data_IF_041134339627
#
_entry.id   IF_041134339627
#
_cell.length_a   1.000
_cell.length_b   1.000
_cell.length_c   1.000
_cell.angle_alpha   90.00
_cell.angle_beta   90.00
_cell.angle_gamma   90.00
#
_symmetry.space_group_name_H-M   'P 1'
#
loop_
_entity.id
_entity.type
_entity.pdbx_description
1 polymer ?
#
# COMPACT_ATOMS: atom_id res chain seq x y z
N UNK A 1 -43.79 7.79 38.26
CA UNK A 1 -42.55 7.79 38.92
C UNK A 1 -40.95 7.86 38.05
N UNK A 2 -40.60 9.06 37.29
CA UNK A 2 -39.76 8.79 36.51
C UNK A 2 -38.54 8.42 36.79
N UNK A 3 -37.75 7.58 36.96
CA UNK A 3 -36.42 7.52 37.05
C UNK A 3 -35.39 8.59 35.98
N UNK A 4 -34.86 9.73 37.44
CA UNK A 4 -34.26 11.03 36.84
C UNK A 4 -32.63 9.83 36.77
N UNK A 5 -32.18 9.78 35.26
CA UNK A 5 -31.09 9.02 34.89
C UNK A 5 -30.40 10.75 34.87
N UNK A 6 -29.57 10.98 35.88
CA UNK A 6 -28.47 11.82 35.91
C UNK A 6 -27.11 11.09 35.47
N UNK A 7 -27.22 11.26 33.85
CA UNK A 7 -25.91 11.39 33.02
C UNK A 7 -25.59 12.79 33.49
N UNK A 8 -23.74 11.88 34.25
CA UNK A 8 -22.87 13.35 33.93
C UNK A 8 -22.59 13.81 32.68
N UNK A 9 -21.63 14.83 32.74
CA UNK A 9 -21.07 15.22 31.54
C UNK A 9 -19.84 13.95 31.27
N UNK A 10 -19.35 13.40 32.14
CA UNK A 10 -18.21 12.45 32.66
C UNK A 10 -18.56 11.34 32.00
N UNK A 11 -20.06 10.46 31.79
CA UNK A 11 -20.27 9.47 31.56
C UNK A 11 -20.87 9.54 29.84
N UNK A 12 -21.19 10.95 29.39
CA UNK A 12 -21.45 11.21 28.33
C UNK A 12 -20.06 10.86 27.55
N UNK A 13 -18.90 11.73 27.72
CA UNK A 13 -17.82 11.62 27.23
C UNK A 13 -17.36 10.11 27.15
N UNK A 14 -17.19 9.40 28.23
CA UNK A 14 -16.82 8.46 28.37
C UNK A 14 -17.62 7.42 26.72
N UNK A 15 -18.77 7.71 27.07
CA UNK A 15 -20.04 6.49 25.99
C UNK A 15 -19.44 7.11 24.75
N UNK A 16 -18.94 8.63 24.60
CA UNK A 16 -18.57 9.09 23.22
C UNK A 16 -17.16 8.49 22.77
N UNK A 17 -16.21 8.09 23.44
CA UNK A 17 -14.97 7.84 23.12
C UNK A 17 -14.91 6.38 23.07
N UNK A 18 -15.96 5.57 23.66
CA UNK A 18 -15.96 4.07 23.35
C UNK A 18 -16.48 3.76 22.20
N UNK A 19 -17.76 4.35 21.29
CA UNK A 19 -18.55 4.19 20.17
C UNK A 19 -16.92 4.50 19.13
N UNK A 20 -16.53 5.72 19.50
CA UNK A 20 -15.44 6.06 18.37
C UNK A 20 -14.55 4.96 18.47
N UNK A 21 -14.00 4.54 19.39
CA UNK A 21 -12.93 3.51 19.05
C UNK A 21 -13.33 2.07 19.17
N UNK A 22 -14.53 1.78 18.87
CA UNK A 22 -15.36 0.36 18.50
C UNK A 22 -15.50 0.21 17.44
N UNK A 23 -16.02 1.97 16.70
CA UNK A 23 -15.99 2.09 15.12
C UNK A 23 -14.87 2.18 14.38
N UNK A 24 -13.42 2.78 14.81
CA UNK A 24 -12.27 2.44 14.44
C UNK A 24 -11.44 0.92 14.49
N UNK A 25 -12.29 0.52 15.35
CA UNK A 25 -11.60 -0.93 15.33
C UNK A 25 -12.02 -2.04 14.36
N UNK A 26 -13.66 -1.56 14.10
CA UNK A 26 -14.58 -2.23 12.83
C UNK A 26 -13.81 -2.11 11.86
N UNK A 27 -13.35 -0.37 11.41
CA UNK A 27 -12.64 -0.10 9.91
C UNK A 27 -11.51 -0.13 9.78
N UNK A 28 -10.91 -0.88 10.47
CA UNK A 28 -9.44 -1.48 10.98
C UNK A 28 -9.72 -2.90 10.72
N UNK A 29 -10.84 -3.41 10.52
CA UNK A 29 -10.89 -4.42 10.30
C UNK A 29 -11.01 -5.35 9.44
N UNK A 30 -11.64 -3.96 8.38
CA UNK A 30 -12.25 -3.73 6.89
C UNK A 30 -13.73 -3.70 7.01
N UNK A 31 -14.14 -3.81 7.54
CA UNK A 31 -16.02 -3.49 7.17
C UNK A 31 -16.02 -2.05 6.94
N UNK A 32 -17.00 -2.47 5.48
CA UNK A 32 -17.82 -1.04 5.13
C UNK A 32 -18.36 -0.35 5.69
N UNK A 33 -18.06 1.13 5.94
CA UNK A 33 -18.12 2.15 6.47
C UNK A 33 -19.27 3.33 5.40
N UNK A 34 -20.20 3.58 5.78
CA UNK A 34 -20.19 4.61 4.88
C UNK A 34 -20.04 5.80 5.24
N UNK A 35 -20.75 6.72 4.29
CA UNK A 35 -20.06 8.29 3.70
C UNK A 35 -20.35 8.75 4.89
N UNK A 36 -21.95 8.40 5.42
CA UNK A 36 -22.55 9.32 6.73
C UNK A 36 -21.64 8.90 8.27
N UNK A 37 -21.71 7.69 8.46
CA UNK A 37 -20.80 7.01 9.40
C UNK A 37 -19.67 7.72 10.18
N UNK A 38 -18.51 7.39 8.81
CA UNK A 38 -17.64 8.15 8.34
C UNK A 38 -17.58 9.76 9.05
N UNK A 39 -18.32 10.33 8.24
CA UNK A 39 -18.59 12.01 8.28
C UNK A 39 -18.47 12.24 9.92
N UNK A 40 -19.34 11.71 10.67
CA UNK A 40 -20.14 11.56 12.10
C UNK A 40 -19.02 11.22 13.01
N UNK A 41 -18.15 10.21 12.50
CA UNK A 41 -17.12 9.86 13.30
C UNK A 41 -16.29 11.11 13.31
N UNK A 42 -15.91 11.27 12.18
CA UNK A 42 -14.75 12.61 12.06
C UNK A 42 -15.35 13.80 12.92
N UNK A 43 -16.37 14.31 12.84
CA UNK A 43 -16.84 15.46 13.63
C UNK A 43 -17.01 15.24 15.25
N UNK A 44 -17.63 13.86 15.61
CA UNK A 44 -17.03 13.43 16.96
C UNK A 44 -15.44 13.72 17.31
N UNK A 45 -14.48 13.30 16.83
CA UNK A 45 -13.31 13.34 16.69
C UNK A 45 -12.45 14.76 16.90
N UNK A 46 -13.35 15.73 16.08
CA UNK A 46 -13.15 17.07 15.93
C UNK A 46 -13.82 17.84 16.95
N UNK A 47 -14.70 18.04 17.90
CA UNK A 47 -14.96 18.51 18.95
C UNK A 47 -14.33 17.90 20.12
N UNK A 48 -13.63 16.17 20.60
CA UNK A 48 -13.34 16.20 21.53
C UNK A 48 -11.98 17.21 21.88
N UNK A 49 -12.09 17.12 22.78
CA UNK A 49 -10.79 18.16 23.59
C UNK A 49 -9.39 17.44 23.26
N UNK A 50 -8.32 18.11 23.64
CA UNK A 50 -6.71 17.56 23.34
C UNK A 50 -6.61 16.86 24.26
N UNK A 51 -7.02 16.19 25.36
CA UNK A 51 -6.53 15.12 25.73
C UNK A 51 -7.08 13.81 25.07
N UNK A 52 -8.96 13.93 24.95
CA UNK A 52 -9.28 12.67 24.05
C UNK A 52 -8.72 12.44 22.64
N UNK A 53 -8.06 13.63 22.08
CA UNK A 53 -7.46 12.99 20.89
C UNK A 53 -6.32 12.62 21.27
N UNK A 54 -5.42 12.86 21.94
CA UNK A 54 -4.16 11.91 22.49
C UNK A 54 -4.27 10.66 22.72
N UNK A 55 -5.20 10.68 23.56
CA UNK A 55 -5.97 9.33 23.64
C UNK A 55 -6.27 8.53 22.78
N UNK A 56 -7.51 8.82 21.67
CA UNK A 56 -7.65 8.05 20.84
C UNK A 56 -5.90 7.53 19.89
N UNK A 57 -5.21 8.82 19.46
CA UNK A 57 -4.51 8.89 18.69
C UNK A 57 -3.16 7.28 19.26
N UNK A 58 -2.79 7.78 20.58
CA UNK A 58 -2.17 6.30 21.33
C UNK A 58 -3.05 5.17 21.08
N UNK A 59 -4.44 5.08 21.49
CA UNK A 59 -4.67 3.77 21.17
C UNK A 59 -4.59 3.27 20.22
N UNK A 60 -4.89 3.82 19.06
CA UNK A 60 -4.60 3.68 17.57
C UNK A 60 -2.74 2.94 17.58
N UNK A 61 -2.49 3.60 17.79
CA UNK A 61 -0.96 3.02 17.64
C UNK A 61 -0.57 2.08 18.07
N UNK A 62 -0.91 2.03 19.20
CA UNK A 62 -0.23 1.11 20.35
C UNK A 62 -1.05 -0.27 20.54
N UNK A 63 -2.22 0.44 20.05
CA UNK A 63 -3.06 -1.41 20.31
C UNK A 63 -3.91 -1.43 19.05
N UNK A 64 -4.84 -0.88 18.56
CA UNK A 64 -6.05 -1.48 17.84
C UNK A 64 -5.20 -1.25 16.15
N UNK A 65 -4.40 -0.59 16.20
CA UNK A 65 -3.98 -1.02 14.60
C UNK A 65 -2.98 -2.29 14.62
N UNK A 66 -2.05 -2.70 15.44
CA UNK A 66 -1.57 -3.64 15.81
C UNK A 66 -2.53 -5.19 15.84
N UNK A 67 -3.33 -4.75 16.65
CA UNK A 67 -3.96 -6.03 16.69
C UNK A 67 -5.13 -6.28 15.53
N UNK A 68 -4.73 -5.40 15.41
CA UNK A 68 -6.47 -5.52 13.70
C UNK A 68 -5.38 -6.02 12.75
N UNK A 69 -4.22 -5.46 12.58
CA UNK A 69 -3.42 -5.80 11.03
C UNK A 69 -3.13 -7.15 11.57
N UNK A 70 -3.00 -7.93 12.59
CA UNK A 70 -2.34 -9.40 13.26
C UNK A 70 -3.94 -10.30 12.87
N UNK A 71 -4.70 -9.94 13.25
CA UNK A 71 -5.85 -10.40 13.17
C UNK A 71 -6.56 -10.80 11.43
N UNK A 72 -6.32 -9.47 10.85
CA UNK A 72 -6.36 -9.49 9.60
C UNK A 72 -6.11 -10.63 9.25
N UNK A 73 -4.52 -11.01 9.11
CA UNK A 73 -4.12 -11.24 8.25
C UNK A 73 -3.81 -13.21 8.84
N UNK A 74 -4.24 -13.18 10.30
CA UNK A 74 -5.12 -14.63 10.77
C UNK A 74 -6.64 -15.09 9.91
N UNK A 75 -7.05 -13.83 9.92
CA UNK A 75 -8.55 -14.02 9.05
C UNK A 75 -8.00 -14.81 8.02
N UNK A 76 -7.56 -14.24 7.14
CA UNK A 76 -7.31 -14.74 5.40
C UNK A 76 -6.42 -15.69 5.45
N UNK A 77 -5.74 -16.22 6.20
CA UNK A 77 -4.99 -17.43 6.07
C UNK A 77 -5.81 -18.82 6.55
N UNK A 78 -6.97 -18.18 7.37
CA UNK A 78 -7.66 -19.14 8.32
C UNK A 78 -6.42 -19.91 9.05
N UNK A 79 -5.92 -18.97 9.91
CA UNK A 79 -4.85 -19.67 11.56
C UNK A 79 -4.98 -19.02 12.47
N UNK A 80 -4.56 -19.43 13.55
CA UNK A 80 -4.42 -18.34 15.18
C UNK A 80 -3.31 -17.73 14.73
N UNK A 81 -2.87 -17.16 15.65
CA UNK A 81 -1.89 -16.32 16.07
C UNK A 81 -0.74 -16.46 16.24
N UNK A 82 -0.21 -17.84 17.00
CA UNK A 82 1.01 -18.48 17.20
C UNK A 82 1.18 -19.03 15.64
N UNK A 83 0.48 -19.54 14.88
CA UNK A 83 0.40 -20.11 13.71
C UNK A 83 1.03 -19.40 12.26
N UNK A 84 0.87 -17.86 12.40
CA UNK A 84 1.08 -16.85 11.65
C UNK A 84 2.47 -17.13 10.57
N UNK A 85 3.29 -17.13 11.30
CA UNK A 85 5.04 -17.75 10.39
C UNK A 85 5.33 -18.79 9.84
N UNK A 86 4.06 -19.80 9.93
CA UNK A 86 3.82 -20.81 9.06
C UNK A 86 2.65 -20.67 8.12
N UNK A 87 1.77 -19.50 8.13
CA UNK A 87 0.75 -19.60 7.24
C UNK A 87 1.35 -19.39 5.69
N UNK A 88 1.85 -18.59 5.40
CA UNK A 88 2.40 -18.64 3.82
C UNK A 88 3.05 -19.82 3.15
N UNK A 89 2.07 -20.32 2.09
CA UNK A 89 2.93 -21.08 1.09
C UNK A 89 2.96 -20.82 -0.13
N UNK A 90 3.12 -21.61 -1.34
CA UNK A 90 3.32 -20.91 -2.81
C UNK A 90 1.98 -21.25 -3.56
N UNK A 91 0.96 -22.19 -2.89
CA UNK A 91 -0.52 -21.74 -3.37
C UNK A 91 -1.44 -20.66 -3.00
N UNK A 92 -1.05 -20.04 -1.69
CA UNK A 92 -1.88 -18.87 -1.02
C UNK A 92 -1.44 -17.41 -0.96
N UNK A 93 -0.12 -17.55 -1.71
CA UNK A 93 0.56 -15.93 -1.92
C UNK A 93 -0.40 -14.94 -2.72
N UNK A 94 -1.91 -15.25 -3.26
CA UNK A 94 -2.97 -14.07 -4.08
C UNK A 94 -3.31 -13.98 -2.19
N UNK A 95 -3.68 -14.58 -1.44
CA UNK A 95 -4.27 -13.99 -0.17
C UNK A 95 -3.46 -12.88 0.25
N UNK A 96 -2.46 -12.92 0.84
CA UNK A 96 -1.58 -11.76 0.70
C UNK A 96 -1.59 -10.69 -0.10
N UNK A 97 -1.83 -10.95 -1.26
CA UNK A 97 -1.71 -9.70 -1.96
C UNK A 97 -2.71 -9.21 -1.83
N UNK A 98 -4.73 -10.24 -1.80
CA UNK A 98 -6.06 -9.75 -1.43
C UNK A 98 -5.71 -8.90 -0.31
N UNK A 99 -5.20 -9.76 0.47
CA UNK A 99 -4.92 -8.76 2.01
C UNK A 99 -4.42 -7.35 2.07
N UNK A 100 -2.52 -7.16 1.39
CA UNK A 100 -2.43 -6.07 0.63
C UNK A 100 -3.15 -4.87 0.04
N UNK A 101 -3.78 -5.37 -0.82
CA UNK A 101 -4.60 -4.26 -1.84
C UNK A 101 -6.01 -4.21 -0.86
N UNK A 102 -6.48 -4.84 -0.10
CA UNK A 102 -8.11 -4.21 0.94
C UNK A 102 -6.94 -3.36 1.70
N UNK A 103 -6.17 -3.72 2.23
CA UNK A 103 -5.37 -2.66 3.03
C UNK A 103 -5.19 -1.04 2.88
N UNK A 104 -4.81 -1.24 1.28
CA UNK A 104 -4.27 -0.28 0.43
C UNK A 104 -5.17 0.74 -0.06
N UNK A 105 -6.44 0.24 -0.65
CA UNK A 105 -7.58 0.59 -1.07
C UNK A 105 -9.16 0.64 -0.30
N UNK A 106 -9.41 0.20 0.72
CA UNK A 106 -9.77 -0.26 1.42
C UNK A 106 -9.82 0.39 2.72
N UNK A 107 -9.40 0.01 3.31
CA UNK A 107 -8.60 0.23 5.45
C UNK A 107 -8.22 1.94 5.44
N UNK A 108 -6.79 1.98 4.86
CA UNK A 108 -6.21 3.03 4.78
C UNK A 108 -7.09 4.04 4.57
N UNK A 109 -7.45 4.50 2.96
CA UNK A 109 -8.37 5.38 2.73
C UNK A 109 -9.84 5.96 3.58
N UNK A 110 -10.35 4.53 4.21
CA UNK A 110 -11.44 4.90 4.82
C UNK A 110 -11.35 5.72 6.61
N UNK A 111 -10.04 4.92 7.01
CA UNK A 111 -9.28 5.79 8.34
C UNK A 111 -9.13 7.00 8.28
N UNK A 112 -8.17 7.60 6.89
CA UNK A 112 -7.82 8.38 6.63
C UNK A 112 -8.88 9.70 6.54
N UNK A 113 -10.49 9.56 6.41
CA UNK A 113 -11.19 10.23 5.94
C UNK A 113 -12.04 10.40 7.32
N UNK A 114 -11.90 9.26 8.61
CA UNK A 114 -12.34 9.54 9.51
C UNK A 114 -11.37 10.38 10.54
N UNK A 115 -10.28 9.89 10.38
CA UNK A 115 -9.09 10.38 10.96
C UNK A 115 -8.51 11.36 10.67
N UNK A 116 -8.92 12.77 10.03
CA UNK A 116 -8.22 13.96 9.43
C UNK A 116 -8.24 14.83 10.41
N UNK A 117 -9.10 14.86 11.16
CA UNK A 117 -9.21 15.69 12.81
C UNK A 117 -7.87 15.82 13.63
N UNK A 118 -7.84 14.21 13.66
CA UNK A 118 -6.83 14.17 14.63
C UNK A 118 -5.14 14.72 13.24
N UNK A 119 -5.27 14.55 12.08
CA UNK A 119 -4.03 15.19 11.67
C UNK A 119 -3.60 16.51 11.32
N UNK A 120 -4.93 17.26 11.46
CA UNK A 120 -5.10 18.62 11.76
C UNK A 120 -4.60 19.11 12.94
N UNK A 121 -4.80 18.42 14.45
CA UNK A 121 -4.65 18.63 15.44
C UNK A 121 -3.18 18.08 15.62
N UNK A 122 -2.27 17.02 15.13
CA UNK A 122 -0.91 16.75 15.25
C UNK A 122 -0.81 16.53 13.93
N UNK A 123 0.21 16.83 12.91
CA UNK A 123 0.56 17.04 12.00
C UNK A 123 1.63 15.85 11.67
N UNK A 124 2.24 15.53 12.78
CA UNK A 124 3.28 14.08 12.82
C UNK A 124 2.51 13.01 12.90
N UNK A 125 1.02 12.84 13.82
CA UNK A 125 0.18 11.85 12.77
C UNK A 125 0.31 11.26 11.56
N UNK A 126 0.30 10.07 11.64
CA UNK A 126 -0.15 9.68 10.08
C UNK A 126 -0.03 8.05 10.09
N UNK A 127 -2.08 8.12 10.16
CA UNK A 127 -2.32 6.87 9.68
C UNK A 127 -1.79 5.71 9.14
N UNK A 128 -1.64 6.46 8.03
CA UNK A 128 -1.37 5.48 6.77
C UNK A 128 0.16 5.03 7.21
N UNK A 129 1.01 5.74 7.48
CA UNK A 129 2.03 5.03 7.87
C UNK A 129 2.41 4.05 8.86
N UNK A 130 1.09 4.57 9.86
CA UNK A 130 1.10 4.03 11.59
C UNK A 130 0.54 2.44 10.99
N UNK A 131 -0.59 2.54 10.24
CA UNK A 131 -1.18 1.06 9.48
C UNK A 131 -0.27 0.21 8.35
N UNK A 132 0.75 0.77 8.19
CA UNK A 132 1.85 -0.06 7.23
C UNK A 132 3.01 -0.41 7.87
N UNK A 133 3.61 0.45 8.93
CA UNK A 133 4.50 0.08 9.89
C UNK A 133 3.67 -1.29 10.95
N UNK A 134 2.50 -1.45 10.93
CA UNK A 134 1.93 -2.26 11.82
C UNK A 134 2.01 -3.76 10.66
N UNK A 135 1.25 -3.43 9.63
CA UNK A 135 1.37 -4.27 8.74
C UNK A 135 2.50 -4.56 8.33
N UNK A 136 4.12 -4.31 8.58
CA UNK A 136 5.32 -4.80 7.99
C UNK A 136 5.82 -5.45 9.20
N UNK A 137 5.75 -5.13 10.39
CA UNK A 137 5.99 -5.87 11.99
C UNK A 137 5.39 -6.89 12.65
N UNK A 138 3.81 -6.67 12.43
CA UNK A 138 3.03 -7.98 12.63
C UNK A 138 2.62 -8.79 11.89
N UNK A 139 2.80 -8.46 10.30
CA UNK A 139 2.33 -9.47 9.29
C UNK A 139 3.44 -9.84 8.79
N UNK A 140 4.24 -8.85 7.45
CA UNK A 140 5.05 -9.43 6.86
C UNK A 140 6.34 -10.17 7.37
N UNK A 141 7.02 -9.51 8.61
CA UNK A 141 8.02 -9.92 9.48
C UNK A 141 7.84 -11.61 9.44
N UNK A 142 6.58 -11.57 9.93
CA UNK A 142 6.59 -13.17 10.34
C UNK A 142 5.86 -13.78 9.48
N UNK A 143 5.38 -13.71 8.37
CA UNK A 143 5.14 -14.59 7.22
C UNK A 143 5.70 -14.61 6.24
N UNK A 144 7.30 -13.97 6.43
CA UNK A 144 8.20 -13.88 4.99
C UNK A 144 9.41 -14.57 5.82
N UNK A 145 9.00 -14.76 6.97
CA UNK A 145 10.67 -15.04 8.07
C UNK A 145 10.93 -15.97 7.38
N UNK A 146 10.31 -17.46 7.26
CA UNK A 146 10.74 -18.97 6.50
C UNK A 146 10.46 -19.09 5.08
N UNK A 147 10.48 -18.33 4.42
CA UNK A 147 9.62 -18.02 3.11
C UNK A 147 11.22 -18.46 2.30
N UNK A 148 11.55 -19.78 1.43
CA UNK A 148 12.22 -20.28 0.61
C UNK A 148 12.06 -20.94 -0.52
N UNK A 149 10.87 -19.81 -1.30
CA UNK A 149 10.36 -19.81 -2.40
C UNK A 149 10.14 -18.72 -2.97
N UNK A 150 10.69 -18.44 -4.53
CA UNK A 150 10.37 -16.45 -5.18
C UNK A 150 9.02 -16.39 -5.11
N UNK A 151 9.17 -15.03 -4.40
CA UNK A 151 7.62 -14.04 -4.56
C UNK A 151 7.28 -13.09 -5.47
N UNK A 152 7.18 -12.80 -6.75
CA UNK A 152 7.73 -12.12 -7.66
C UNK A 152 6.33 -11.41 -7.74
N UNK A 153 5.40 -11.97 -7.12
CA UNK A 153 4.11 -10.87 -7.24
C UNK A 153 4.04 -10.01 -6.31
N UNK A 154 5.30 -10.24 -5.06
CA UNK A 154 5.18 -9.45 -3.57
C UNK A 154 6.00 -8.16 -4.37
N UNK A 155 6.62 -8.50 -4.92
CA UNK A 155 7.67 -7.19 -5.18
C UNK A 155 7.12 -5.87 -5.22
N UNK A 156 5.99 -5.39 -5.89
CA UNK A 156 5.28 -3.93 -5.64
C UNK A 156 5.38 -3.99 -4.30
N UNK A 157 4.57 -4.60 -3.42
CA UNK A 157 3.86 -4.51 -1.98
C UNK A 157 5.57 -4.68 -1.18
N UNK A 158 6.62 -5.73 -1.14
CA UNK A 158 7.49 -4.91 -0.23
C UNK A 158 8.14 -3.66 -0.40
N UNK A 159 8.68 -3.58 -1.81
CA UNK A 159 9.31 -1.95 -1.88
C UNK A 159 8.52 -1.16 -1.41
N UNK A 160 7.05 -0.87 -1.68
CA UNK A 160 5.98 -0.08 -1.18
C UNK A 160 5.86 -0.04 0.40
N UNK A 161 5.93 -1.21 1.14
CA UNK A 161 5.91 -1.03 2.33
C UNK A 161 7.62 -0.60 2.93
N UNK A 162 8.51 -1.07 2.48
CA UNK A 162 10.08 -0.21 2.84
C UNK A 162 10.40 0.53 2.66
N UNK A 163 9.84 1.20 1.63
CA UNK A 163 10.03 3.26 1.55
C UNK A 163 9.23 3.91 2.61
N UNK A 164 8.10 3.20 2.43
CA UNK A 164 6.75 4.05 3.03
C UNK A 164 7.11 4.24 4.74
N UNK A 165 7.67 2.83 5.15
CA UNK A 165 7.86 2.93 6.56
C UNK A 165 9.16 2.66 7.20
N UNK A 166 10.39 3.17 6.58
CA UNK A 166 11.51 3.45 7.04
C UNK A 166 11.75 4.74 7.86
N UNK A 167 12.49 3.73 9.08
CA UNK A 167 12.49 4.22 10.41
C UNK A 167 14.03 3.39 10.90
N UNK A 168 14.65 4.34 11.98
CA UNK A 168 15.90 3.50 12.77
C UNK A 168 15.37 2.02 13.40
N UNK A 169 14.19 1.25 13.58
CA UNK A 169 13.59 0.28 14.39
C UNK A 169 14.52 -0.96 13.41
N UNK A 170 14.69 -1.84 14.96
CA UNK A 170 14.97 -3.14 14.56
C UNK A 170 14.19 -4.07 13.56
N UNK A 171 13.25 -3.76 13.50
CA UNK A 171 11.84 -4.41 12.87
C UNK A 171 11.85 -3.59 10.97
N UNK A 172 12.38 -2.73 11.48
CA UNK A 172 12.40 -2.21 9.86
C UNK A 172 13.83 -2.73 9.29
N UNK A 173 14.68 -2.65 10.21
CA UNK A 173 16.41 -3.83 9.60
C UNK A 173 16.12 -5.18 8.74
N UNK A 174 15.33 -5.56 10.20
CA UNK A 174 14.97 -7.25 10.07
C UNK A 174 13.97 -7.41 8.42
N UNK A 175 12.91 -6.36 8.26
CA UNK A 175 12.19 -6.44 7.66
C UNK A 175 13.20 -6.48 6.11
N UNK A 176 13.89 -5.11 6.32
CA UNK A 176 14.95 -5.43 4.91
C UNK A 176 16.08 -6.16 4.58
N UNK A 177 16.43 -7.06 5.45
CA UNK A 177 17.28 -8.18 5.50
C UNK A 177 16.26 -9.56 4.41
N UNK A 178 14.89 -9.43 4.98
CA UNK A 178 14.07 -10.59 4.41
C UNK A 178 13.73 -10.06 3.16
N UNK A 179 13.04 -8.66 2.89
CA UNK A 179 12.84 -7.55 1.43
C UNK A 179 13.92 -8.40 0.29
N UNK A 180 15.21 -7.87 1.07
CA UNK A 180 16.41 -8.53 -0.17
C UNK A 180 16.56 -9.69 -0.58
N UNK A 181 16.41 -10.30 0.63
CA UNK A 181 16.39 -11.92 0.07
C UNK A 181 15.68 -12.65 -0.64
N UNK A 182 14.32 -12.42 -0.33
CA UNK A 182 13.11 -12.56 -1.35
C UNK A 182 12.95 -11.88 -2.69
N UNK A 183 13.86 -10.61 -2.88
CA UNK A 183 13.69 -9.84 -4.34
C UNK A 183 15.16 -10.64 -5.04
N UNK A 184 16.11 -10.92 -3.89
CA UNK A 184 17.42 -11.20 -4.75
C UNK A 184 17.05 -12.79 -5.27
N UNK A 185 16.42 -13.78 -4.86
CA UNK A 185 15.73 -15.03 -5.31
C UNK A 185 15.45 -14.89 -6.61
N UNK A 186 14.15 -14.03 -6.94
CA UNK A 186 13.87 -13.40 -8.09
C UNK A 186 14.73 -13.13 -9.32
N UNK A 187 16.15 -12.74 -9.31
CA UNK A 187 17.25 -12.28 -9.92
C UNK A 187 17.90 -13.85 -11.02
N UNK A 188 17.83 -14.55 -9.83
CA UNK A 188 18.53 -15.52 -10.51
C UNK A 188 17.54 -16.39 -11.03
N UNK A 189 16.54 -16.61 -10.69
CA UNK A 189 15.40 -17.42 -12.09
C UNK A 189 15.21 -16.32 -13.49
N UNK A 190 15.74 -15.55 -13.39
CA UNK A 190 15.70 -14.47 -14.44
C UNK A 190 16.88 -14.64 -15.26
N UNK A 191 18.04 -14.93 -14.45
CA UNK A 191 19.10 -14.99 -15.13
C UNK A 191 19.33 -16.59 -15.82
N UNK A 192 18.59 -17.39 -15.05
CA UNK A 192 18.73 -19.05 -15.38
C UNK A 192 18.01 -18.94 -16.67
N UNK A 193 16.71 -18.25 -16.66
CA UNK A 193 15.31 -18.20 -18.05
C UNK A 193 16.22 -17.68 -18.91
N UNK A 194 16.94 -16.62 -19.31
CA UNK A 194 17.23 -15.87 -19.58
C UNK A 194 18.69 -16.38 -20.63
N UNK A 195 19.55 -17.00 -19.81
CA UNK A 195 20.46 -17.94 -20.26
C UNK A 195 20.14 -19.12 -21.37
N UNK A 196 19.05 -20.09 -20.81
CA UNK A 196 18.05 -21.53 -21.47
C UNK A 196 18.06 -20.77 -22.94
N UNK A 197 17.66 -19.72 -22.60
CA UNK A 197 16.61 -18.69 -24.01
C UNK A 197 17.76 -18.53 -24.98
N UNK A 198 18.92 -18.08 -24.48
CA UNK A 198 20.09 -17.50 -25.48
C UNK A 198 20.73 -19.00 -25.81
N UNK A 199 20.74 -20.28 -25.10
CA UNK A 199 21.12 -21.31 -25.12
C UNK A 199 20.61 -21.94 -26.34
N UNK A 200 19.18 -22.22 -26.10
CA UNK A 200 18.09 -22.44 -27.12
C UNK A 200 17.90 -21.84 -28.39
N UNK A 201 18.35 -20.57 -28.22
CA UNK A 201 18.55 -19.58 -29.58
C UNK A 201 19.37 -19.82 -30.38
N UNK A 202 20.90 -20.49 -29.51
CA UNK A 202 21.92 -21.03 -30.22
C UNK A 202 21.99 -22.49 -30.37
N UNK A 203 21.78 -23.06 -30.20
CA UNK A 203 21.23 -24.72 -30.31
C UNK A 203 20.45 -24.39 -31.82
N UNK A 204 19.26 -24.33 -32.12
CA UNK A 204 18.63 -23.79 -33.14
C UNK A 204 19.12 -23.32 -34.17
N UNK A 205 19.86 -22.40 -33.92
CA UNK A 205 20.92 -21.62 -35.28
C UNK A 205 21.70 -22.65 -35.86
N UNK A 206 22.17 -23.89 -34.61
CA UNK A 206 23.50 -24.82 -35.08
C UNK A 206 22.67 -26.50 -35.62
N UNK A 207 21.66 -26.16 -35.39
CA UNK A 207 20.94 -27.39 -36.16
C UNK A 207 20.34 -27.27 -36.94
N UNK A 208 19.80 -26.41 -37.85
CA UNK A 208 19.81 -25.86 -39.12
C UNK A 208 20.83 -25.71 -40.28
N UNK A 209 21.54 -27.24 -40.40
CA UNK A 209 22.50 -27.07 -41.41
C UNK A 209 21.10 -27.11 -42.42
N UNK A 210 21.43 -26.21 -44.02
CA UNK A 210 20.77 -25.97 -45.16
C UNK A 210 21.89 -27.66 -45.78
N UNK A 211 20.83 -28.49 -45.71
CA UNK A 211 21.04 -29.59 -47.14
C UNK A 211 20.53 -29.04 -48.13
N UNK A 212 21.13 -28.08 -49.49
CA UNK A 212 20.44 -27.52 -50.46
C UNK A 212 21.98 -28.03 -51.31
N UNK A 213 21.85 -29.25 -51.74
CA UNK A 213 22.34 -29.64 -53.17
C UNK A 213 21.87 -28.51 -53.91
N UNK A 214 22.71 -27.79 -55.07
CA UNK A 214 22.55 -26.93 -55.83
C UNK A 214 21.98 -27.12 -57.32
N UNK A 215 21.46 -26.03 -57.80
CA UNK A 215 21.02 -25.61 -59.25
C UNK A 215 21.29 -24.33 -59.59
N UNK A 216 21.82 -23.94 -61.03
CA UNK A 216 22.43 -22.47 -60.99
C UNK A 216 21.76 -22.29 -62.25
N UNK A 217 21.00 -21.28 -62.31
CA UNK A 217 20.33 -20.32 -63.88
C UNK A 217 20.07 -19.06 -62.89
N UNK A 218 20.59 -18.06 -63.63
CA UNK A 218 20.60 -16.72 -64.13
C UNK A 218 18.89 -15.76 -63.93
N UNK A 219 19.32 -14.74 -63.04
CA UNK A 219 18.68 -13.55 -63.72
C UNK A 219 19.27 -12.06 -63.11
N UNK A 220 19.63 -11.27 -63.82
CA UNK A 220 20.13 -10.13 -63.51
C UNK A 220 18.12 -9.36 -63.32
N UNK A 221 18.08 -8.54 -62.26
CA UNK A 221 17.99 -7.13 -62.68
C UNK A 221 18.19 -5.84 -61.76
N UNK A 222 18.12 -4.95 -61.99
CA UNK A 222 18.80 -3.70 -61.37
C UNK A 222 18.21 -2.92 -60.62
N UNK A 223 18.44 -1.63 -59.41
CA UNK A 223 18.13 -0.27 -59.18
C UNK A 223 17.51 -0.50 -58.59
N UNK A 224 16.89 0.07 -57.08
CA UNK A 224 17.38 1.40 -56.71
C UNK A 224 17.21 1.97 -55.63
N UNK A 225 17.91 2.92 -54.72
CA UNK A 225 18.19 3.33 -53.44
C UNK A 225 17.33 4.24 -52.97
N UNK A 226 16.54 4.25 -52.12
CA UNK A 226 16.17 5.52 -51.19
C UNK A 226 15.95 5.30 -50.04
N UNK A 227 16.52 5.30 -48.99
CA UNK A 227 16.38 6.81 -48.25
C UNK A 227 15.66 7.34 -47.44
N UNK A 228 15.94 7.59 -46.10
CA UNK A 228 15.21 8.58 -45.40
C UNK A 228 14.06 8.31 -44.36
N UNK A 229 14.20 7.89 -43.01
CA UNK A 229 13.80 8.49 -41.52
C UNK A 229 12.22 8.78 -41.23
N UNK A 230 12.05 9.03 -39.97
CA UNK A 230 10.83 8.65 -39.31
C UNK A 230 9.89 9.65 -38.71
N UNK A 231 9.12 9.09 -38.49
CA UNK A 231 7.88 10.05 -38.16
C UNK A 231 7.24 9.34 -36.95
N UNK A 232 6.41 9.45 -35.46
CA UNK A 232 6.64 10.84 -34.96
C UNK A 232 6.16 10.63 -33.54
N UNK A 233 7.32 11.17 -32.73
CA UNK A 233 7.06 11.26 -31.29
C UNK A 233 5.86 11.98 -31.25
N UNK A 234 4.80 11.90 -29.95
CA UNK A 234 3.87 12.61 -29.68
C UNK A 234 4.53 13.14 -28.16
N UNK A 235 4.94 14.23 -28.25
CA UNK A 235 4.86 14.98 -26.88
C UNK A 235 3.93 15.62 -26.70
N UNK A 236 3.19 15.69 -25.48
CA UNK A 236 2.33 16.45 -24.64
C UNK A 236 2.97 17.25 -23.99
N UNK A 237 3.32 18.24 -24.36
CA UNK A 237 3.08 19.70 -23.26
C UNK A 237 2.12 19.99 -22.59
N UNK A 238 1.87 19.71 -21.27
CA UNK A 238 1.16 20.19 -20.16
C UNK A 238 1.78 21.69 -19.91
N UNK A 239 0.68 23.04 -20.27
CA UNK A 239 1.63 24.22 -20.17
C UNK A 239 0.77 24.79 -18.73
N UNK A 240 1.48 24.66 -17.81
CA UNK A 240 1.50 25.72 -16.34
C UNK A 240 0.68 26.93 -16.72
N UNK A 241 -0.39 27.07 -16.03
CA UNK A 241 -1.08 28.36 -16.41
C UNK A 241 -1.32 28.28 -14.79
N UNK A 242 -0.30 28.97 -14.12
CA UNK A 242 -0.88 29.76 -13.02
C UNK A 242 -1.61 31.09 -13.09
N UNK A 243 -2.96 31.25 -12.01
CA UNK A 243 -4.04 32.55 -12.12
C UNK A 243 -3.35 32.87 -11.07
N UNK A 244 -2.63 33.42 -10.43
CA UNK A 244 -2.71 34.33 -9.66
C UNK A 244 -4.24 35.56 -9.65
N UNK A 245 -5.21 35.60 -9.08
CA UNK A 245 -6.06 36.59 -8.39
C UNK A 245 -6.19 37.48 -7.46
N UNK A 246 -5.31 37.96 -7.53
CA UNK A 246 -5.14 39.28 -6.30
C UNK A 246 -6.32 40.13 -6.09
N UNK A 247 -7.41 39.89 -5.03
CA UNK A 247 -8.22 40.75 -4.85
C UNK A 247 -7.57 41.21 -3.57
N UNK A 248 -6.89 42.79 -3.57
CA UNK A 248 -6.92 43.73 -2.89
C UNK A 248 -8.17 44.91 -2.63
N UNK A 249 -8.61 45.39 -1.69
CA UNK A 249 -9.03 46.45 -1.87
C UNK A 249 -10.40 46.14 -1.19
N UNK A 250 -11.58 47.17 -0.06
CA UNK A 250 -10.57 48.09 0.56
C UNK A 250 -12.05 47.99 1.65
N UNK A 251 -11.32 48.69 3.02
CA UNK A 251 -12.17 49.16 3.64
C UNK A 251 -13.67 49.84 4.16
N UNK A 252 -14.05 49.60 5.47
CA UNK A 252 -14.15 50.94 5.79
C UNK A 252 -14.97 50.64 7.41
N UNK A 253 -14.57 50.89 8.58
CA UNK A 253 -14.76 51.69 9.66
C UNK A 253 -16.13 52.09 9.84
N UNK A 254 -16.65 51.36 11.27
CA UNK A 254 -17.42 52.88 12.14
C UNK A 254 -17.41 51.94 13.32
N UNK A 255 -17.27 52.86 14.47
CA UNK A 255 -17.68 52.96 15.71
C UNK A 255 -19.12 52.70 15.98
N UNK A 256 -19.70 51.72 16.80
CA UNK A 256 -20.95 52.41 18.16
C UNK A 256 -20.79 51.24 19.12
#
# INVERSE_FOLDING_TARGET
MFWDIKLTITDIKGILNFSCQLQLVITLQGADVDATTRHLLAMSIAEMDSSQKTEIAGFLTQIAIPAAMENNACKVFECATDELDKALTEENVALLVALWKRTLTEIIPTMQAMLYPLKAFDASFDIRREILKAFRDRVLLRILSDVRFGLPTLRSMICSVSFATADDSVEFERFSEIADRILGMNQEKEIEGEEMVKLKKIAKTRLSVPHSIGNPRERMYVKKRAATMPCSRRMVHFSDDAVNDTVKEDRTCSFE
#
